data_IF_714269760019
#
_entry.id   IF_714269760019
#
_cell.length_a   1.000
_cell.length_b   1.000
_cell.length_c   1.000
_cell.angle_alpha   90.00
_cell.angle_beta   90.00
_cell.angle_gamma   90.00
#
_symmetry.space_group_name_H-M   'P 1'
#
loop_
_entity.id
_entity.type
_entity.pdbx_description
1 polymer ?
#
# COMPACT_ATOMS: atom_id res chain seq x y z
N UNK A 1 -51.97 -14.84 54.78
CA UNK A 1 -50.45 -15.25 56.05
C UNK A 1 -50.21 -16.52 55.27
N UNK A 2 -49.84 -16.72 53.39
CA UNK A 2 -49.33 -18.26 53.39
C UNK A 2 -48.65 -18.23 52.11
N UNK A 3 -46.98 -17.31 51.89
CA UNK A 3 -46.52 -17.69 50.62
C UNK A 3 -46.74 -19.16 49.92
N UNK A 4 -47.07 -18.98 48.57
CA UNK A 4 -46.80 -19.76 47.64
C UNK A 4 -45.25 -19.43 46.84
N UNK A 5 -43.93 -20.16 46.96
CA UNK A 5 -43.12 -19.34 46.63
C UNK A 5 -43.23 -20.16 45.20
N UNK A 6 -43.09 -19.76 43.78
CA UNK A 6 -42.44 -20.16 42.65
C UNK A 6 -40.85 -20.33 42.61
N UNK A 7 -40.44 -21.13 42.60
CA UNK A 7 -39.20 -21.99 41.99
C UNK A 7 -39.02 -21.87 40.95
N UNK A 8 -38.61 -20.92 40.25
CA UNK A 8 -37.99 -21.09 39.03
C UNK A 8 -36.44 -21.64 38.88
N UNK A 9 -36.17 -22.78 38.54
CA UNK A 9 -35.14 -23.08 38.77
C UNK A 9 -34.09 -22.44 37.08
N UNK A 10 -33.18 -21.32 37.81
CA UNK A 10 -32.26 -21.00 36.57
C UNK A 10 -31.29 -22.09 36.57
N UNK A 11 -31.32 -22.97 34.96
CA UNK A 11 -30.04 -23.36 34.86
C UNK A 11 -28.76 -22.84 34.53
N UNK A 12 -28.34 -22.31 35.06
CA UNK A 12 -26.86 -21.88 34.49
C UNK A 12 -26.12 -22.70 33.79
N UNK A 13 -25.95 -22.65 32.20
CA UNK A 13 -25.12 -23.33 31.74
C UNK A 13 -23.94 -22.43 31.40
N UNK A 14 -22.99 -22.56 32.37
CA UNK A 14 -21.23 -22.38 32.44
C UNK A 14 -20.67 -23.20 31.35
N UNK A 15 -20.53 -22.11 30.17
CA UNK A 15 -19.67 -22.33 28.73
C UNK A 15 -18.43 -22.76 29.84
N UNK A 16 -18.30 -24.79 29.33
CA UNK A 16 -17.12 -24.84 29.35
C UNK A 16 -16.30 -24.69 28.32
N UNK A 17 -15.45 -23.49 28.94
CA UNK A 17 -13.93 -22.59 27.86
C UNK A 17 -13.08 -24.29 27.67
N UNK A 18 -13.25 -24.62 26.72
CA UNK A 18 -12.38 -26.14 26.38
C UNK A 18 -10.92 -24.99 26.04
N UNK A 19 -9.66 -25.78 27.02
CA UNK A 19 -9.05 -24.82 26.72
C UNK A 19 -8.17 -25.76 25.64
N UNK A 20 -7.53 -24.83 24.95
CA UNK A 20 -7.26 -24.91 23.61
C UNK A 20 -5.42 -25.71 23.53
N UNK A 21 -5.46 -26.80 23.42
CA UNK A 21 -4.39 -27.69 23.65
C UNK A 21 -3.96 -28.06 22.30
N UNK A 22 -2.92 -28.15 21.84
CA UNK A 22 -2.12 -28.57 20.49
C UNK A 22 -1.55 -30.19 21.20
N UNK A 23 -1.50 -30.85 20.33
CA UNK A 23 -1.27 -31.81 20.28
C UNK A 23 0.09 -32.70 19.28
N UNK A 24 1.32 -32.44 19.50
CA UNK A 24 2.42 -32.90 18.34
C UNK A 24 3.19 -34.15 18.43
N UNK A 25 3.42 -35.21 18.02
CA UNK A 25 4.01 -36.38 18.36
C UNK A 25 4.42 -36.79 16.88
N UNK A 26 5.28 -37.54 17.27
CA UNK A 26 5.85 -38.44 15.91
C UNK A 26 7.37 -39.47 16.57
N UNK A 27 8.20 -39.52 15.84
CA UNK A 27 9.23 -40.78 15.84
C UNK A 27 10.59 -40.08 15.13
N UNK A 28 11.40 -40.27 15.57
CA UNK A 28 13.18 -40.11 14.90
C UNK A 28 13.86 -41.43 15.03
N UNK A 29 14.39 -41.36 14.22
CA UNK A 29 15.80 -42.15 14.50
C UNK A 29 16.75 -42.24 15.15
N UNK A 30 16.49 -42.30 17.02
CA UNK A 30 17.52 -42.21 17.34
C UNK A 30 18.96 -42.92 17.46
N UNK A 31 19.15 -43.42 16.30
CA UNK A 31 20.70 -44.13 16.33
C UNK A 31 21.54 -43.16 15.49
N UNK A 32 20.64 -42.69 14.58
CA UNK A 32 21.42 -41.42 13.93
C UNK A 32 21.26 -40.00 14.69
N UNK A 33 20.52 -39.85 15.39
CA UNK A 33 19.79 -38.68 15.73
C UNK A 33 19.79 -39.19 17.49
N UNK A 34 20.68 -38.99 18.07
CA UNK A 34 20.83 -39.05 19.24
C UNK A 34 20.03 -38.39 20.17
N UNK A 35 19.99 -36.76 19.58
CA UNK A 35 20.00 -35.12 20.27
C UNK A 35 18.27 -35.36 20.60
N UNK A 36 17.83 -34.15 21.22
CA UNK A 36 16.12 -34.13 21.00
C UNK A 36 15.70 -33.03 20.16
N UNK A 37 14.27 -33.40 19.48
CA UNK A 37 13.57 -33.34 19.18
C UNK A 37 12.99 -31.52 19.58
N UNK A 38 13.41 -30.56 18.52
CA UNK A 38 12.94 -29.27 18.55
C UNK A 38 11.71 -29.12 18.04
N UNK A 39 11.17 -28.08 18.57
CA UNK A 39 9.89 -27.23 17.42
C UNK A 39 10.14 -25.91 17.57
N UNK A 40 10.13 -25.11 16.46
CA UNK A 40 10.05 -23.52 16.56
C UNK A 40 9.36 -23.40 15.79
N UNK A 41 8.87 -21.76 16.41
CA UNK A 41 8.09 -20.88 15.53
C UNK A 41 8.95 -19.85 14.56
N UNK A 42 8.40 -20.22 13.58
CA UNK A 42 9.15 -19.03 12.56
C UNK A 42 8.30 -17.93 11.98
N UNK A 43 8.98 -16.66 12.81
CA UNK A 43 8.03 -15.64 12.60
C UNK A 43 8.66 -14.73 11.03
N UNK A 44 9.73 -14.86 10.77
CA UNK A 44 10.38 -14.35 9.49
C UNK A 44 10.58 -15.31 8.12
N UNK A 45 9.54 -15.17 7.19
CA UNK A 45 9.78 -15.91 6.22
C UNK A 45 11.01 -16.27 5.45
N UNK A 46 11.95 -15.03 5.78
CA UNK A 46 13.22 -15.57 5.25
C UNK A 46 14.16 -16.05 5.95
N UNK A 47 13.68 -16.27 7.00
CA UNK A 47 14.45 -17.53 8.27
C UNK A 47 13.47 -19.19 8.17
N UNK A 48 12.89 -19.50 7.24
CA UNK A 48 12.12 -20.57 6.66
C UNK A 48 12.61 -21.88 6.98
N UNK A 49 14.14 -21.54 6.39
CA UNK A 49 15.31 -22.48 6.07
C UNK A 49 16.88 -22.87 6.86
N UNK A 50 16.68 -23.64 7.31
CA UNK A 50 17.87 -23.65 8.36
C UNK A 50 17.23 -23.17 10.07
N UNK A 51 18.31 -24.08 10.86
CA UNK A 51 17.91 -24.12 12.24
C UNK A 51 18.62 -22.74 13.15
N UNK A 52 17.88 -21.83 13.52
CA UNK A 52 17.78 -20.81 14.35
C UNK A 52 17.39 -20.68 15.84
N UNK A 53 18.36 -20.46 16.36
CA UNK A 53 17.99 -20.81 17.99
C UNK A 53 17.01 -20.07 18.78
N UNK A 54 17.10 -18.73 18.26
CA UNK A 54 15.85 -18.11 19.09
C UNK A 54 14.54 -18.25 18.04
N UNK A 55 14.54 -19.19 17.50
CA UNK A 55 13.16 -19.63 17.07
C UNK A 55 12.60 -20.74 17.45
N UNK A 56 13.58 -21.70 18.72
CA UNK A 56 13.24 -22.79 19.47
C UNK A 56 12.37 -22.23 20.07
N UNK A 57 10.85 -22.53 20.76
CA UNK A 57 10.31 -22.89 21.83
C UNK A 57 10.06 -23.72 22.28
N UNK A 58 10.30 -24.62 21.68
CA UNK A 58 9.96 -26.18 22.59
C UNK A 58 10.81 -27.00 22.41
N UNK A 59 11.40 -28.26 23.16
CA UNK A 59 12.35 -28.95 23.03
C UNK A 59 11.69 -30.71 23.72
N UNK A 60 11.89 -31.80 23.29
CA UNK A 60 11.80 -33.21 23.89
C UNK A 60 12.22 -34.04 23.22
N UNK A 61 12.75 -34.63 24.44
CA UNK A 61 13.86 -35.98 24.63
C UNK A 61 12.99 -37.21 23.97
N UNK A 62 13.03 -37.82 23.02
CA UNK A 62 12.94 -38.75 22.31
C UNK A 62 12.99 -40.25 23.67
N UNK A 63 12.10 -41.17 23.81
CA UNK A 63 12.01 -42.31 24.79
C UNK A 63 12.99 -43.17 24.04
N UNK A 64 12.99 -44.31 24.26
CA UNK A 64 13.91 -45.47 23.69
C UNK A 64 13.08 -45.90 22.59
N UNK A 65 12.29 -45.92 21.93
CA UNK A 65 11.91 -45.89 20.77
C UNK A 65 12.02 -44.86 19.84
N UNK A 66 12.45 -43.55 20.32
CA UNK A 66 12.11 -42.68 19.64
C UNK A 66 10.97 -41.79 19.22
N UNK A 67 10.28 -41.79 19.96
CA UNK A 67 8.68 -41.32 20.30
C UNK A 67 9.27 -39.78 20.90
N UNK A 68 8.13 -38.95 20.38
CA UNK A 68 8.38 -37.33 21.37
C UNK A 68 6.87 -36.99 21.30
N UNK A 69 6.89 -36.01 21.99
CA UNK A 69 5.85 -35.35 21.95
C UNK A 69 5.67 -34.10 22.55
N UNK A 70 4.48 -32.94 21.99
CA UNK A 70 4.58 -31.50 22.13
C UNK A 70 3.39 -31.29 22.43
N UNK A 71 3.30 -30.61 23.80
CA UNK A 71 1.76 -30.60 24.37
C UNK A 71 1.63 -29.29 24.97
N UNK A 72 0.57 -28.62 24.99
CA UNK A 72 0.33 -27.74 26.14
C UNK A 72 -0.73 -26.55 24.98
N UNK A 73 -0.62 -25.37 25.84
CA UNK A 73 -1.81 -24.03 26.01
C UNK A 73 -0.93 -22.90 25.04
N UNK A 74 0.45 -23.15 24.77
CA UNK A 74 1.23 -21.82 24.80
C UNK A 74 1.68 -21.23 23.06
N UNK A 75 0.91 -21.85 22.34
CA UNK A 75 0.65 -21.96 20.85
C UNK A 75 -0.44 -20.57 20.83
N UNK A 76 0.36 -19.52 19.73
CA UNK A 76 -0.44 -19.01 19.22
C UNK A 76 -1.97 -19.10 18.74
N UNK A 77 -3.11 -18.77 19.06
CA UNK A 77 -4.77 -19.28 18.06
C UNK A 77 -4.58 -19.21 16.28
N UNK A 78 -3.87 -18.29 16.02
CA UNK A 78 -4.11 -18.30 14.66
C UNK A 78 -3.01 -19.06 14.00
N UNK A 79 -3.41 -19.79 12.85
CA UNK A 79 -2.35 -20.83 12.34
C UNK A 79 -0.65 -19.37 12.40
N UNK A 80 -0.05 -20.54 12.55
CA UNK A 80 1.69 -19.78 12.01
C UNK A 80 2.67 -21.11 11.69
N UNK A 81 3.70 -20.50 11.14
CA UNK A 81 5.05 -21.28 10.22
C UNK A 81 5.28 -21.52 11.42
N UNK A 82 5.66 -23.20 12.00
CA UNK A 82 6.33 -23.64 12.66
C UNK A 82 6.83 -24.98 12.16
N UNK A 83 8.28 -25.48 12.51
CA UNK A 83 9.71 -26.21 11.74
C UNK A 83 9.84 -26.89 13.27
N UNK A 84 9.81 -28.34 12.95
CA UNK A 84 10.31 -29.74 13.70
C UNK A 84 11.36 -29.88 13.32
N UNK A 85 12.52 -30.05 13.87
CA UNK A 85 14.15 -30.30 13.74
C UNK A 85 14.75 -30.99 14.58
N UNK A 86 15.61 -31.90 14.42
CA UNK A 86 16.95 -32.70 14.77
C UNK A 86 18.28 -32.04 14.44
N UNK A 87 18.86 -32.05 15.08
CA UNK A 87 20.12 -31.61 14.84
C UNK A 87 21.49 -32.54 15.67
N UNK A 88 22.51 -32.47 14.79
CA UNK A 88 23.51 -32.74 15.87
C UNK A 88 24.64 -32.08 16.37
N UNK A 89 24.86 -30.84 15.35
CA UNK A 89 25.18 -29.43 15.33
C UNK A 89 25.36 -28.92 16.62
N UNK A 90 24.58 -29.23 17.61
CA UNK A 90 24.61 -28.28 19.07
C UNK A 90 25.92 -28.51 20.05
N UNK A 91 26.47 -29.60 19.37
CA UNK A 91 27.90 -29.44 20.73
C UNK A 91 29.46 -29.62 19.41
N UNK A 92 28.87 -28.89 18.55
CA UNK A 92 30.46 -28.65 17.95
C UNK A 92 30.75 -27.24 17.82
N UNK A 93 29.85 -26.01 18.41
CA UNK A 93 30.23 -24.78 18.74
C UNK A 93 29.12 -24.00 19.41
N UNK A 94 29.99 -23.93 20.99
CA UNK A 94 28.85 -23.20 21.53
C UNK A 94 28.91 -21.91 21.41
N UNK A 95 29.65 -20.97 20.47
CA UNK A 95 29.95 -19.77 20.25
C UNK A 95 30.14 -19.47 18.93
N UNK A 96 29.99 -20.40 17.56
CA UNK A 96 30.46 -19.54 16.35
C UNK A 96 29.34 -19.72 15.15
N UNK A 97 28.32 -21.04 15.18
CA UNK A 97 27.49 -21.58 14.47
C UNK A 97 26.51 -21.56 13.62
N UNK A 98 25.90 -20.57 14.25
CA UNK A 98 24.06 -19.94 13.96
C UNK A 98 23.94 -18.34 13.36
N UNK A 99 25.33 -17.56 12.95
CA UNK A 99 24.93 -16.76 12.40
C UNK A 99 24.28 -16.81 10.85
N UNK A 100 24.42 -17.82 10.04
CA UNK A 100 23.20 -17.97 8.82
C UNK A 100 22.19 -18.99 9.37
N UNK A 101 22.34 -20.14 10.62
CA UNK A 101 21.49 -21.17 10.75
C UNK A 101 21.46 -21.98 9.44
N UNK A 102 22.86 -22.55 9.29
CA UNK A 102 23.21 -23.49 8.69
C UNK A 102 23.48 -24.66 9.71
N UNK A 103 23.13 -25.68 9.36
CA UNK A 103 23.77 -27.14 9.79
C UNK A 103 23.38 -27.86 9.07
N UNK A 104 24.38 -28.66 8.39
CA UNK A 104 24.68 -29.63 7.17
C UNK A 104 24.02 -30.82 7.98
N UNK A 105 24.32 -31.35 9.56
CA UNK A 105 24.26 -32.66 9.85
C UNK A 105 22.60 -32.12 10.64
N UNK A 106 21.61 -32.13 9.69
CA UNK A 106 20.50 -31.75 10.22
C UNK A 106 19.00 -32.21 9.70
N UNK A 107 17.91 -32.55 10.06
CA UNK A 107 16.98 -33.06 9.40
C UNK A 107 15.71 -32.14 10.09
N UNK A 108 14.91 -31.82 9.03
CA UNK A 108 13.72 -30.31 9.55
C UNK A 108 12.42 -30.74 8.32
N UNK A 109 11.57 -30.01 8.94
CA UNK A 109 10.01 -30.18 8.64
C UNK A 109 9.30 -28.78 8.95
N UNK A 110 8.72 -28.67 7.76
CA UNK A 110 8.38 -27.37 7.91
C UNK A 110 6.41 -27.66 7.79
N UNK A 111 5.58 -26.79 8.53
CA UNK A 111 3.95 -27.17 8.94
C UNK A 111 3.38 -25.46 9.20
N UNK A 112 2.26 -25.75 9.12
CA UNK A 112 1.63 -24.88 9.79
C UNK A 112 0.81 -25.06 10.66
N UNK A 113 0.50 -24.77 11.71
CA UNK A 113 -0.39 -24.80 12.74
C UNK A 113 -0.98 -23.68 13.82
N UNK A 114 -2.00 -24.51 14.42
CA UNK A 114 -2.46 -23.05 15.60
C UNK A 114 -2.58 -24.23 17.07
N UNK A 115 -2.82 -23.35 18.10
CA UNK A 115 -2.85 -24.04 19.83
C UNK A 115 -4.09 -25.24 19.92
N UNK A 116 -5.00 -25.28 18.43
CA UNK A 116 -5.64 -26.28 18.45
C UNK A 116 -5.47 -27.40 17.45
N UNK A 117 -4.69 -27.58 17.05
CA UNK A 117 -4.24 -28.53 15.60
C UNK A 117 -3.28 -29.75 16.47
N UNK A 118 -3.69 -31.13 16.38
CA UNK A 118 -2.90 -32.06 16.69
C UNK A 118 -2.82 -32.87 14.84
N UNK A 119 -1.33 -32.91 15.37
CA UNK A 119 -0.27 -33.65 14.18
C UNK A 119 0.42 -34.83 14.77
N UNK A 120 0.47 -35.73 13.56
CA UNK A 120 1.38 -37.02 13.60
C UNK A 120 2.32 -36.92 12.69
N UNK A 121 3.78 -36.99 13.13
CA UNK A 121 4.99 -37.38 12.43
C UNK A 121 5.36 -38.56 12.15
N UNK A 122 4.64 -39.68 11.48
CA UNK A 122 5.37 -40.76 11.45
C UNK A 122 6.65 -41.44 10.66
N UNK A 123 6.94 -42.22 10.39
CA UNK A 123 7.79 -42.48 9.35
C UNK A 123 7.44 -42.65 8.37
N UNK A 124 8.07 -42.68 7.02
CA UNK A 124 8.30 -42.72 6.23
C UNK A 124 7.53 -44.62 5.49
N UNK A 125 7.39 -44.68 4.61
CA UNK A 125 7.57 -46.00 3.97
C UNK A 125 9.21 -46.72 4.05
N UNK A 126 9.89 -45.73 3.64
CA UNK A 126 11.65 -46.06 3.34
C UNK A 126 12.01 -45.90 4.68
N UNK A 127 11.55 -45.39 5.71
CA UNK A 127 11.43 -45.33 7.09
C UNK A 127 12.20 -44.02 7.31
N UNK A 128 12.17 -43.13 6.46
CA UNK A 128 12.26 -41.63 6.51
C UNK A 128 11.65 -40.67 7.60
N UNK A 129 12.13 -40.30 8.65
CA UNK A 129 11.61 -39.37 9.64
C UNK A 129 11.21 -38.02 8.57
N UNK A 130 10.25 -37.41 9.37
CA UNK A 130 10.29 -35.54 8.72
C UNK A 130 9.46 -35.85 7.66
N UNK A 131 9.15 -36.62 7.01
CA UNK A 131 8.47 -36.71 5.19
C UNK A 131 7.23 -36.50 5.20
N UNK A 132 6.33 -36.74 6.26
CA UNK A 132 4.79 -37.11 6.36
C UNK A 132 4.22 -35.96 7.49
N UNK A 133 3.30 -35.41 6.97
CA UNK A 133 2.41 -34.95 8.19
C UNK A 133 1.26 -35.98 8.19
N UNK A 134 0.45 -36.27 9.47
CA UNK A 134 -0.99 -36.54 9.51
C UNK A 134 -1.69 -35.88 10.09
N UNK A 135 -2.43 -34.53 9.88
CA UNK A 135 -3.48 -33.90 10.41
C UNK A 135 -4.80 -34.19 9.62
N UNK A 136 -5.68 -33.79 10.78
CA UNK A 136 -7.49 -33.43 10.21
C UNK A 136 -7.48 -32.10 9.53
N UNK A 137 -6.25 -31.19 9.44
CA UNK A 137 -6.57 -30.09 8.32
C UNK A 137 -5.60 -30.15 7.15
N UNK A 138 -6.18 -30.42 6.23
CA UNK A 138 -5.00 -30.23 4.61
C UNK A 138 -4.36 -29.41 4.67
N UNK A 139 -4.30 -28.27 5.28
CA UNK A 139 -3.80 -26.83 5.56
C UNK A 139 -2.43 -27.28 5.98
N UNK A 140 -2.09 -27.85 6.89
CA UNK A 140 -0.97 -28.20 7.64
C UNK A 140 0.46 -28.95 7.04
N UNK A 141 -0.24 -29.42 5.72
CA UNK A 141 0.58 -30.71 4.89
C UNK A 141 0.82 -29.33 3.65
N UNK A 142 0.44 -28.33 3.76
CA UNK A 142 0.48 -27.27 2.63
C UNK A 142 2.01 -27.21 1.92
N UNK A 143 3.16 -26.93 2.90
CA UNK A 143 4.58 -26.55 2.51
C UNK A 143 5.31 -28.21 1.90
N UNK A 144 4.83 -28.86 2.27
CA UNK A 144 5.05 -30.43 1.61
C UNK A 144 5.11 -30.68 0.59
N UNK A 145 3.30 -30.19 0.23
CA UNK A 145 3.22 -30.46 -1.34
C UNK A 145 3.77 -29.66 -2.07
N UNK A 146 4.38 -28.24 -1.43
CA UNK A 146 4.84 -27.11 -2.09
C UNK A 146 6.27 -28.04 -2.76
N UNK A 147 6.84 -28.08 -1.53
CA UNK A 147 8.06 -29.28 -1.66
C UNK A 147 8.21 -29.85 -2.73
N UNK A 148 7.22 -31.31 -2.74
CA UNK A 148 7.05 -32.02 -4.09
C UNK A 148 7.02 -31.34 -5.43
N UNK A 149 5.85 -30.09 -5.17
CA UNK A 149 6.08 -29.51 -6.35
C UNK A 149 7.24 -29.01 -7.09
N UNK A 150 8.21 -28.37 -6.03
CA UNK A 150 9.40 -27.54 -6.82
C UNK A 150 10.40 -28.79 -6.81
N UNK A 151 10.67 -30.27 -6.21
CA UNK A 151 11.09 -30.89 -6.60
C UNK A 151 10.79 -31.70 -8.12
N UNK A 152 9.90 -31.51 -8.15
CA UNK A 152 8.76 -32.26 -9.62
C UNK A 152 9.76 -31.31 -10.99
N UNK A 153 9.45 -29.83 -10.41
CA UNK A 153 9.89 -28.96 -11.17
C UNK A 153 11.31 -29.13 -11.65
N UNK A 154 11.95 -28.81 -10.42
CA UNK A 154 13.44 -29.20 -10.58
C UNK A 154 14.48 -30.57 -11.37
N UNK A 155 13.31 -31.82 -11.32
CA UNK A 155 13.68 -32.68 -11.55
C UNK A 155 12.92 -32.46 -13.40
N UNK A 156 12.05 -31.51 -14.02
CA UNK A 156 11.74 -31.26 -15.21
C UNK A 156 12.82 -30.36 -15.70
N UNK A 157 13.39 -29.83 -15.26
CA UNK A 157 14.23 -28.48 -15.83
C UNK A 157 15.54 -29.09 -16.34
N UNK A 158 16.07 -29.84 -15.44
CA UNK A 158 16.74 -30.97 -15.79
C UNK A 158 16.76 -31.55 -17.40
N UNK A 159 15.58 -32.08 -17.88
CA UNK A 159 14.90 -32.71 -18.90
C UNK A 159 14.94 -31.54 -20.33
N UNK A 160 14.97 -29.90 -19.80
CA UNK A 160 14.66 -28.85 -20.76
C UNK A 160 15.97 -28.20 -21.63
N UNK A 161 16.22 -28.79 -22.97
CA UNK A 161 17.21 -28.38 -23.74
C UNK A 161 17.56 -27.16 -23.96
N UNK A 162 16.67 -26.18 -24.63
CA UNK A 162 16.49 -24.83 -25.02
C UNK A 162 16.02 -23.97 -24.22
N UNK A 163 16.86 -22.60 -24.25
CA UNK A 163 16.20 -21.67 -23.34
C UNK A 163 15.37 -21.36 -23.71
N UNK A 164 14.38 -21.56 -25.09
CA UNK A 164 12.75 -21.35 -25.12
C UNK A 164 12.21 -22.14 -24.52
N UNK A 165 12.74 -23.42 -24.57
CA UNK A 165 11.25 -23.84 -23.81
C UNK A 165 11.66 -24.27 -21.81
N UNK A 166 12.71 -23.51 -21.88
CA UNK A 166 12.72 -23.52 -20.09
C UNK A 166 11.87 -21.83 -19.93
N UNK A 167 12.03 -21.61 -20.61
CA UNK A 167 10.95 -20.36 -20.33
C UNK A 167 9.66 -20.11 -20.22
N UNK A 168 8.55 -21.08 -21.07
CA UNK A 168 7.66 -20.73 -21.41
C UNK A 168 7.29 -22.33 -20.12
N UNK A 169 8.03 -23.35 -19.74
CA UNK A 169 7.54 -23.76 -18.47
C UNK A 169 8.08 -23.27 -17.39
N UNK A 170 8.80 -22.33 -17.07
CA UNK A 170 9.08 -21.49 -15.89
C UNK A 170 7.60 -20.82 -15.71
N UNK A 171 7.33 -19.91 -16.66
CA UNK A 171 6.05 -19.48 -16.69
C UNK A 171 4.70 -20.49 -16.29
N UNK A 172 4.61 -21.26 -16.99
CA UNK A 172 3.66 -22.62 -16.33
C UNK A 172 4.03 -23.15 -15.22
N UNK A 173 5.03 -23.27 -14.54
CA UNK A 173 5.95 -23.56 -13.25
C UNK A 173 4.98 -22.43 -12.68
N UNK A 174 5.06 -21.19 -12.46
CA UNK A 174 4.84 -20.12 -11.98
C UNK A 174 3.38 -20.45 -11.37
N UNK A 175 3.16 -20.33 -12.51
CA UNK A 175 1.16 -20.27 -12.48
C UNK A 175 0.75 -21.61 -11.61
N UNK A 176 1.13 -22.99 -11.52
CA UNK A 176 1.23 -24.45 -11.23
C UNK A 176 1.35 -23.91 -9.28
N UNK A 177 2.26 -23.13 -8.66
CA UNK A 177 2.22 -22.74 -7.44
C UNK A 177 1.58 -21.93 -6.77
N UNK A 178 1.38 -20.60 -8.02
CA UNK A 178 0.41 -19.68 -7.49
C UNK A 178 -1.20 -20.42 -7.37
N UNK A 179 -1.55 -21.16 -8.47
CA UNK A 179 -3.05 -21.74 -8.17
C UNK A 179 -3.35 -22.93 -7.05
N UNK A 180 -1.99 -23.81 -7.01
CA UNK A 180 -1.75 -24.88 -5.91
C UNK A 180 -2.35 -23.69 -4.34
N UNK A 181 -1.55 -22.72 -4.30
CA UNK A 181 -1.23 -21.56 -3.12
C UNK A 181 -2.59 -21.26 -2.83
N UNK A 182 -3.46 -20.29 -3.53
CA UNK A 182 -4.93 -20.04 -4.28
C UNK A 182 -5.74 -20.86 -3.43
N UNK A 183 -5.74 -22.55 -3.96
CA UNK A 183 -7.05 -23.03 -3.82
C UNK A 183 -6.77 -23.61 -2.01
N UNK A 184 -5.34 -23.97 -1.68
CA UNK A 184 -5.49 -24.11 -0.34
C UNK A 184 -6.33 -23.45 0.68
N UNK A 185 -6.24 -21.96 -0.07
CA UNK A 185 -7.18 -20.66 1.05
C UNK A 185 -6.16 -20.62 2.27
N UNK A 186 -4.75 -20.81 2.43
CA UNK A 186 -4.04 -20.46 3.50
C UNK A 186 -2.81 -19.55 2.51
N UNK A 187 -2.88 -18.08 3.07
CA UNK A 187 -1.68 -17.02 2.52
C UNK A 187 -0.37 -17.31 3.18
N UNK A 188 -0.58 -18.23 4.30
CA UNK A 188 0.83 -18.62 4.78
C UNK A 188 1.57 -19.64 3.85
N UNK A 189 0.88 -20.57 3.36
CA UNK A 189 1.19 -21.10 1.94
C UNK A 189 2.13 -20.43 0.66
N UNK A 190 0.70 -19.58 0.40
CA UNK A 190 1.45 -18.48 -0.67
C UNK A 190 2.71 -17.96 -0.40
N UNK A 191 2.71 -17.04 0.60
CA UNK A 191 3.90 -16.98 1.26
C UNK A 191 5.41 -17.82 1.53
N UNK A 192 5.16 -18.96 1.84
CA UNK A 192 6.16 -19.84 1.57
C UNK A 192 6.17 -19.95 -0.33
N UNK A 193 5.35 -19.93 -1.18
CA UNK A 193 6.23 -20.26 -2.25
C UNK A 193 6.21 -18.68 -3.10
N UNK A 194 5.93 -17.51 -2.48
CA UNK A 194 6.79 -16.39 -2.45
C UNK A 194 7.65 -16.13 -2.41
N UNK A 195 8.25 -16.77 -1.36
CA UNK A 195 9.73 -17.13 -0.19
C UNK A 195 10.46 -17.19 -1.49
N UNK A 196 10.00 -18.64 -2.08
CA UNK A 196 10.72 -19.04 -2.95
C UNK A 196 11.01 -18.57 -4.16
N UNK A 197 10.26 -18.04 -4.76
CA UNK A 197 10.15 -17.23 -6.20
C UNK A 197 11.13 -16.10 -6.06
N UNK A 198 10.54 -15.26 -5.14
CA UNK A 198 11.55 -13.83 -4.48
C UNK A 198 13.05 -14.24 -4.56
N UNK A 199 13.38 -15.24 -3.92
CA UNK A 199 14.87 -14.82 -3.93
C UNK A 199 15.63 -15.39 -4.78
N UNK A 200 16.47 -14.34 -4.77
CA UNK A 200 17.69 -14.03 -5.77
C UNK A 200 18.67 -14.68 -6.09
N UNK A 201 18.67 -15.81 -5.94
CA UNK A 201 19.24 -16.75 -5.87
C UNK A 201 19.08 -18.08 -6.83
N UNK A 202 17.58 -18.07 -6.78
CA UNK A 202 16.86 -19.06 -7.81
C UNK A 202 16.62 -18.48 -8.89
N UNK A 203 16.62 -19.45 -10.09
CA UNK A 203 16.86 -19.48 -11.38
C UNK A 203 15.45 -18.39 -11.99
N UNK A 204 14.01 -19.22 -11.10
CA UNK A 204 13.23 -18.46 -11.62
C UNK A 204 12.81 -16.79 -10.90
N UNK A 205 13.79 -16.48 -10.42
CA UNK A 205 13.51 -15.26 -9.99
C UNK A 205 13.32 -13.83 -10.93
N UNK A 206 14.20 -13.83 -11.82
CA UNK A 206 13.61 -12.84 -12.90
C UNK A 206 12.36 -12.94 -13.58
N UNK A 207 11.75 -14.55 -13.71
CA UNK A 207 10.31 -14.55 -14.25
C UNK A 207 9.48 -14.49 -13.35
N UNK A 208 9.39 -14.48 -11.56
CA UNK A 208 9.18 -13.65 -10.89
C UNK A 208 8.70 -12.27 -11.21
N UNK A 209 10.01 -11.36 -11.21
CA UNK A 209 10.04 -9.81 -11.48
C UNK A 209 9.13 -9.38 -13.02
N UNK A 210 9.05 -10.36 -14.05
CA UNK A 210 8.42 -10.53 -15.36
C UNK A 210 6.63 -10.17 -14.71
N UNK A 211 6.15 -11.67 -13.97
CA UNK A 211 5.17 -11.71 -13.62
C UNK A 211 4.41 -10.63 -12.74
N UNK A 212 5.30 -9.84 -12.01
CA UNK A 212 4.87 -9.09 -10.48
C UNK A 212 4.54 -7.69 -11.76
N UNK A 213 5.23 -7.27 -12.97
CA UNK A 213 4.80 -6.22 -13.82
C UNK A 213 3.26 -6.48 -13.96
N UNK A 214 2.66 -7.80 -14.32
CA UNK A 214 1.25 -8.41 -15.17
C UNK A 214 0.27 -8.90 -14.75
N UNK A 215 0.94 -9.31 -13.36
CA UNK A 215 0.35 -10.37 -12.60
C UNK A 215 -0.62 -9.34 -11.04
N UNK A 216 -1.80 -9.38 -11.07
CA UNK A 216 -2.31 -9.00 -9.39
C UNK A 216 -1.90 -9.91 -8.62
N UNK A 217 -2.23 -11.34 -8.79
CA UNK A 217 -1.88 -12.40 -7.88
C UNK A 217 -0.83 -11.88 -5.97
N UNK A 218 -0.05 -11.20 -6.34
CA UNK A 218 0.83 -10.67 -5.22
C UNK A 218 0.07 -10.02 -4.21
N UNK A 219 -0.32 -8.33 -5.08
CA UNK A 219 -1.31 -7.21 -4.50
C UNK A 219 -2.70 -8.37 -3.94
N UNK A 220 -3.47 -9.30 -4.32
CA UNK A 220 -4.18 -9.75 -4.06
C UNK A 220 -4.09 -10.94 -2.80
N UNK A 221 -2.88 -11.25 -2.47
CA UNK A 221 -2.00 -12.14 -1.35
C UNK A 221 -1.56 -11.35 -0.30
N UNK A 222 -1.49 -9.97 -0.79
CA UNK A 222 -1.17 -9.01 0.29
C UNK A 222 -2.44 -8.87 0.94
N UNK A 223 -3.80 -8.12 0.07
CA UNK A 223 -4.73 -8.40 0.41
C UNK A 223 -5.42 -9.30 1.53
N UNK A 224 -4.92 -10.51 0.91
CA UNK A 224 -5.63 -11.58 2.11
C UNK A 224 -4.64 -12.12 3.02
N UNK A 225 -3.48 -11.58 2.66
CA UNK A 225 -3.02 -11.84 4.29
C UNK A 225 -3.33 -10.72 5.37
N UNK A 226 -3.31 -9.75 5.08
CA UNK A 226 -4.20 -8.34 5.71
C UNK A 226 -5.41 -8.46 6.34
N UNK A 227 -6.30 -9.56 5.56
CA UNK A 227 -7.25 -9.71 6.44
C UNK A 227 -7.24 -10.65 7.11
N UNK A 228 -6.08 -11.68 6.95
CA UNK A 228 -6.17 -13.00 7.83
C UNK A 228 -5.34 -13.02 8.92
N UNK A 229 -4.49 -12.26 8.81
CA UNK A 229 -3.35 -11.91 9.45
C UNK A 229 -2.63 -10.38 9.54
N UNK A 230 -3.22 -9.65 10.22
CA UNK A 230 -2.99 -8.16 9.84
C UNK A 230 -1.95 -7.68 10.51
N UNK A 231 -1.80 -8.38 11.99
CA UNK A 231 -0.62 -7.79 12.79
C UNK A 231 0.67 -8.73 12.96
N UNK A 232 0.77 -9.72 12.04
CA UNK A 232 1.59 -10.56 11.89
C UNK A 232 2.95 -10.45 10.97
N UNK A 233 3.81 -10.48 12.14
CA UNK A 233 5.56 -10.00 11.13
C UNK A 233 5.48 -10.74 9.35
N UNK A 234 4.73 -11.20 9.46
CA UNK A 234 4.67 -11.75 7.98
C UNK A 234 3.82 -10.95 7.05
N UNK A 235 2.93 -10.66 7.38
CA UNK A 235 2.02 -9.48 6.15
C UNK A 235 3.26 -7.95 6.32
N UNK A 236 3.74 -7.67 7.61
CA UNK A 236 4.32 -6.45 7.49
C UNK A 236 5.80 -6.66 6.49
N UNK A 237 6.48 -7.95 6.65
CA UNK A 237 7.60 -8.15 5.66
C UNK A 237 7.40 -8.42 4.49
N UNK A 238 5.71 -8.89 4.47
CA UNK A 238 5.67 -9.37 2.86
C UNK A 238 5.08 -7.89 2.07
N UNK A 239 4.53 -7.17 2.89
CA UNK A 239 4.15 -5.71 2.24
C UNK A 239 5.31 -4.64 2.04
N UNK A 240 6.22 -5.02 2.66
CA UNK A 240 7.45 -3.92 2.91
C UNK A 240 8.87 -4.50 1.12
N UNK A 241 8.48 -6.01 1.50
CA UNK A 241 9.29 -6.46 0.21
C UNK A 241 8.55 -6.26 -0.83
N UNK A 242 7.46 -6.62 -1.34
CA UNK A 242 6.65 -6.44 -2.43
C UNK A 242 6.43 -5.02 -2.81
N UNK A 243 6.62 -3.99 -1.47
CA UNK A 243 7.03 -2.79 -2.51
C UNK A 243 8.16 -2.19 -2.70
N UNK A 244 9.20 -2.75 -2.27
CA UNK A 244 10.35 -2.74 -2.20
C UNK A 244 10.60 -3.02 -4.15
N UNK A 245 9.87 -4.47 -4.20
CA UNK A 245 10.18 -4.70 -5.89
C UNK A 245 9.69 -4.17 -7.05
N UNK A 246 8.50 -3.63 -6.49
CA UNK A 246 7.69 -2.83 -7.29
C UNK A 246 8.14 -1.28 -7.80
N UNK A 247 8.84 -0.81 -6.89
CA UNK A 247 10.07 -0.02 -6.66
C UNK A 247 10.55 -0.13 -7.68
N UNK A 248 11.62 -1.19 -7.72
CA UNK A 248 12.22 -1.67 -8.52
C UNK A 248 12.70 -1.55 -10.03
N UNK A 249 10.88 -2.02 -10.36
CA UNK A 249 10.37 -2.14 -11.34
C UNK A 249 10.04 -0.91 -12.81
N UNK A 250 9.53 -0.53 -11.50
CA UNK A 250 9.24 0.99 -11.90
C UNK A 250 9.56 2.38 -11.21
N UNK A 251 10.47 2.89 -11.00
CA UNK A 251 11.01 3.87 -10.09
C UNK A 251 9.77 4.73 -10.38
N UNK A 252 9.74 5.43 -11.48
CA UNK A 252 8.57 6.15 -11.97
C UNK A 252 6.77 6.38 -11.52
N UNK A 253 6.34 5.17 -11.59
CA UNK A 253 5.23 4.76 -11.18
C UNK A 253 4.77 5.39 -9.86
N UNK A 254 5.92 5.82 -8.90
CA UNK A 254 5.19 6.59 -7.69
C UNK A 254 5.56 7.69 -7.46
N UNK A 255 5.89 8.64 -8.41
CA UNK A 255 5.91 9.69 -8.92
C UNK A 255 4.74 10.62 -9.61
N UNK A 256 3.87 9.92 -9.87
CA UNK A 256 2.46 10.78 -10.35
C UNK A 256 1.85 11.16 -9.10
N UNK A 257 2.27 12.13 -9.14
CA UNK A 257 1.40 13.06 -8.41
C UNK A 257 0.25 13.79 -9.08
N UNK A 258 -1.06 13.58 -8.92
CA UNK A 258 -2.26 14.17 -10.25
C UNK A 258 -2.29 15.68 -9.49
N UNK A 259 -2.49 15.47 -8.11
CA UNK A 259 -2.80 17.09 -7.46
C UNK A 259 -1.94 18.02 -8.17
N UNK A 260 -0.76 18.09 -9.03
CA UNK A 260 -0.40 19.16 -10.05
C UNK A 260 -0.98 19.74 -10.84
N UNK A 261 -1.56 18.93 -11.97
CA UNK A 261 -2.37 18.83 -12.62
C UNK A 261 -3.62 19.47 -12.16
N UNK A 262 -4.23 19.40 -11.17
CA UNK A 262 -5.51 20.13 -10.22
C UNK A 262 -5.07 21.28 -10.35
N UNK A 263 -4.14 21.61 -9.36
CA UNK A 263 -3.29 23.28 -9.23
C UNK A 263 -3.03 23.82 -10.51
N UNK A 264 -2.75 23.07 -11.67
CA UNK A 264 -2.37 23.70 -12.87
C UNK A 264 -3.82 23.97 -13.52
N UNK A 265 -4.46 23.43 -13.49
CA UNK A 265 -5.81 23.56 -13.90
C UNK A 265 -6.81 24.54 -13.14
N UNK A 266 -6.53 24.30 -11.80
CA UNK A 266 -6.76 25.61 -10.95
C UNK A 266 -6.18 27.22 -11.26
N UNK A 267 -5.07 27.37 -11.52
CA UNK A 267 -4.49 28.41 -12.23
C UNK A 267 -4.60 28.92 -13.42
N UNK A 268 -5.17 27.79 -14.27
CA UNK A 268 -5.25 28.44 -15.52
C UNK A 268 -7.12 28.96 -15.65
N UNK A 269 -7.50 28.17 -14.96
CA UNK A 269 -8.86 28.94 -14.68
C UNK A 269 -9.06 30.31 -14.01
N UNK A 270 -8.07 30.36 -13.15
CA UNK A 270 -7.83 31.52 -12.26
C UNK A 270 -7.41 32.69 -13.57
N UNK A 271 -6.31 32.63 -13.87
CA UNK A 271 -6.15 33.59 -15.47
C UNK A 271 -6.60 33.71 -15.81
N UNK A 272 -7.65 32.87 -16.59
CA UNK A 272 -8.95 32.95 -17.68
C UNK A 272 -10.00 33.85 -17.04
N UNK A 273 -10.52 33.33 -15.86
CA UNK A 273 -11.10 34.08 -15.41
C UNK A 273 -10.96 35.91 -15.43
N UNK A 274 -9.16 35.92 -15.14
CA UNK A 274 -8.91 37.47 -14.90
C UNK A 274 -8.76 38.31 -16.26
N UNK A 275 -8.49 37.19 -17.29
CA UNK A 275 -8.74 37.56 -18.63
C UNK A 275 -9.87 38.13 -18.96
N UNK A 276 -10.79 37.26 -18.82
CA UNK A 276 -11.94 37.62 -18.88
C UNK A 276 -12.86 39.34 -18.44
N UNK A 277 -12.37 39.16 -16.91
CA UNK A 277 -12.50 40.25 -16.14
C UNK A 277 -12.24 41.33 -16.94
N UNK A 278 -11.10 41.18 -17.14
CA UNK A 278 -10.24 42.60 -17.73
C UNK A 278 -10.59 42.92 -19.10
N UNK A 279 -10.85 41.93 -20.18
CA UNK A 279 -11.76 41.98 -21.15
C UNK A 279 -13.51 42.94 -21.05
N UNK A 280 -14.11 42.49 -20.27
CA UNK A 280 -15.31 43.01 -19.76
C UNK A 280 -15.77 44.41 -19.22
N UNK A 281 -14.31 44.68 -18.26
CA UNK A 281 -14.31 45.80 -17.73
C UNK A 281 -13.47 46.93 -18.75
N UNK A 282 -12.76 46.40 -19.63
CA UNK A 282 -12.46 47.05 -20.96
C UNK A 282 -13.90 47.76 -21.91
N UNK A 283 -14.75 46.63 -21.73
CA UNK A 283 -15.96 47.61 -22.28
C UNK A 283 -17.13 47.97 -22.24
N UNK A 284 -16.83 48.17 -20.54
CA UNK A 284 -17.66 48.85 -19.56
C UNK A 284 -17.08 50.71 -19.81
N UNK A 285 -15.96 50.83 -20.25
CA UNK A 285 -15.45 51.85 -20.79
C UNK A 285 -16.15 52.32 -22.06
N UNK A 286 -17.23 52.98 -22.15
CA UNK A 286 -17.52 53.57 -23.53
C UNK A 286 -17.27 55.15 -23.33
N UNK A 287 -16.87 55.78 -24.67
CA UNK A 287 -16.69 57.42 -24.34
C UNK A 287 -18.02 57.51 -24.26
N UNK A 288 -18.99 58.35 -23.16
CA UNK A 288 -20.06 59.19 -22.89
C UNK A 288 -19.79 59.89 -24.18
N UNK A 289 -20.75 60.30 -25.73
CA UNK A 289 -20.64 61.12 -26.31
C UNK A 289 -22.05 62.13 -25.61
N UNK A 290 -21.60 62.74 -24.75
CA UNK A 290 -22.58 63.69 -24.69
C UNK A 290 -23.10 64.60 -26.33
N UNK A 291 -24.52 64.52 -26.26
CA UNK A 291 -25.04 65.42 -27.11
C UNK A 291 -24.98 66.81 -26.93
N UNK A 292 -24.52 67.76 -27.65
CA UNK A 292 -24.40 69.04 -27.25
C UNK A 292 -25.61 69.68 -26.77
N UNK A 293 -26.75 69.15 -27.06
CA UNK A 293 -28.24 69.40 -27.11
C UNK A 293 -28.41 69.94 -25.54
N UNK A 294 -27.63 69.23 -24.62
CA UNK A 294 -27.94 69.68 -23.22
C UNK A 294 -27.16 70.56 -22.39
N UNK A 295 -26.72 71.86 -23.05
CA UNK A 295 -25.99 72.73 -22.48
C UNK A 295 -26.72 74.25 -22.80
N UNK A 296 -26.28 75.22 -21.90
CA UNK A 296 -26.86 76.30 -21.98
C UNK A 296 -26.26 77.34 -23.24
N UNK A 297 -26.47 78.23 -23.66
CA UNK A 297 -25.72 78.95 -24.04
C UNK A 297 -24.88 79.41 -23.57
N UNK A 298 -24.38 79.98 -22.50
CA UNK A 298 -23.26 80.25 -21.87
C UNK A 298 -22.36 79.16 -21.82
N UNK A 299 -22.59 78.20 -21.35
CA UNK A 299 -21.82 77.36 -21.14
C UNK A 299 -21.18 76.31 -22.77
N UNK A 300 -21.98 76.55 -23.68
CA UNK A 300 -21.49 76.41 -25.00
C UNK A 300 -20.51 77.88 -25.40
N UNK A 301 -20.58 78.52 -25.06
CA UNK A 301 -19.42 79.93 -25.38
C UNK A 301 -18.46 79.56 -24.49
N UNK A 302 -18.69 78.87 -23.38
CA UNK A 302 -17.30 78.64 -22.41
C UNK A 302 -16.50 77.17 -22.83
N UNK A 303 -17.46 76.10 -23.24
CA UNK A 303 -16.71 75.28 -23.76
C UNK A 303 -15.68 75.18 -25.12
N UNK A 304 -16.27 76.45 -25.99
CA UNK A 304 -15.55 76.66 -27.12
C UNK A 304 -14.46 77.95 -26.84
N UNK A 305 -14.57 78.39 -25.97
CA UNK A 305 -13.37 79.14 -25.33
C UNK A 305 -11.78 78.21 -24.66
N UNK A 306 -12.81 77.18 -24.15
CA UNK A 306 -12.03 76.22 -23.27
C UNK A 306 -11.29 75.22 -24.62
N UNK A 307 -11.73 74.97 -25.40
CA UNK A 307 -11.36 73.89 -26.50
C UNK A 307 -10.06 75.26 -27.10
N UNK A 308 -10.33 76.26 -27.20
CA UNK A 308 -9.59 77.20 -27.57
C UNK A 308 -7.81 77.83 -27.06
N UNK A 309 -8.21 76.87 -25.58
CA UNK A 309 -7.40 76.80 -24.88
C UNK A 309 -6.61 78.33 -23.87
N UNK A 310 -8.08 78.65 -23.99
CA UNK A 310 -7.80 80.14 -22.62
C UNK A 310 -8.12 80.09 -21.55
N UNK A 311 -7.25 80.63 -20.61
CA UNK A 311 -7.34 80.92 -19.26
C UNK A 311 -8.41 80.99 -18.63
N UNK A 312 -8.66 81.09 -17.76
CA UNK A 312 -10.50 81.38 -17.37
C UNK A 312 -10.42 83.14 -16.58
N UNK A 313 -9.16 83.71 -17.07
CA UNK A 313 -9.07 85.30 -17.40
C UNK A 313 -9.03 85.30 -18.20
N UNK A 314 -8.76 84.99 -19.50
CA UNK A 314 -9.00 85.45 -20.86
C UNK A 314 -10.55 85.17 -20.99
N UNK A 315 -11.21 84.19 -20.34
CA UNK A 315 -12.39 83.90 -21.17
C UNK A 315 -13.41 85.03 -20.01
N UNK A 316 -12.70 85.15 -19.29
CA UNK A 316 -14.02 86.02 -18.06
C UNK A 316 -13.64 87.34 -19.09
N UNK A 317 -12.55 88.05 -19.36
CA UNK A 317 -12.62 89.09 -20.44
C UNK A 317 -13.43 88.85 -21.99
N UNK A 318 -13.13 88.09 -22.10
CA UNK A 318 -13.70 87.50 -23.73
C UNK A 318 -15.60 87.55 -23.74
N UNK A 319 -16.10 87.22 -22.02
CA UNK A 319 -17.90 87.40 -21.89
C UNK A 319 -17.89 88.09 -21.29
N UNK A 320 -17.02 89.43 -20.76
CA UNK A 320 -17.52 90.52 -20.11
C UNK A 320 -18.23 90.05 -18.38
N UNK A 321 -17.47 88.92 -18.17
CA UNK A 321 -18.07 89.05 -16.83
C UNK A 321 -17.11 88.62 -15.80
N UNK A 322 -17.42 88.81 -14.45
CA UNK A 322 -16.28 88.47 -13.60
C UNK A 322 -15.45 86.59 -13.59
N UNK A 323 -14.13 86.49 -12.99
CA UNK A 323 -13.67 84.97 -13.07
C UNK A 323 -14.65 84.30 -11.93
N UNK A 324 -14.99 84.91 -11.07
CA UNK A 324 -15.63 83.83 -10.48
C UNK A 324 -17.40 83.07 -11.15
N UNK A 325 -17.75 84.74 -11.74
CA UNK A 325 -19.00 83.41 -12.34
C UNK A 325 -18.34 82.18 -13.97
N UNK A 326 -17.14 82.98 -14.51
CA UNK A 326 -16.96 82.16 -15.11
C UNK A 326 -16.56 80.69 -14.21
N UNK A 327 -15.66 80.61 -13.14
CA UNK A 327 -15.84 79.36 -12.71
C UNK A 327 -17.03 78.54 -12.24
N UNK A 328 -18.13 79.11 -11.68
CA UNK A 328 -19.41 78.59 -11.72
C UNK A 328 -20.08 78.26 -13.13
N UNK A 329 -19.52 78.86 -14.11
CA UNK A 329 -20.52 78.05 -15.36
C UNK A 329 -19.05 77.13 -15.81
N UNK A 330 -17.98 76.88 -14.86
CA UNK A 330 -17.13 75.74 -15.89
C UNK A 330 -17.75 74.67 -15.10
N UNK A 331 -17.87 74.75 -13.96
CA UNK A 331 -18.17 73.51 -12.79
C UNK A 331 -19.72 73.12 -12.99
N UNK A 332 -20.68 74.00 -13.12
CA UNK A 332 -22.07 73.17 -13.78
C UNK A 332 -21.82 72.60 -15.75
N UNK A 333 -20.69 73.24 -16.42
CA UNK A 333 -19.82 72.21 -17.38
C UNK A 333 -19.74 71.11 -16.99
N UNK A 334 -19.17 70.80 -16.14
CA UNK A 334 -17.98 69.79 -15.66
C UNK A 334 -19.07 68.50 -15.08
N UNK A 335 -20.10 69.01 -14.56
CA UNK A 335 -21.23 68.10 -13.83
C UNK A 335 -21.79 68.01 -14.87
N UNK A 336 -22.21 68.28 -15.93
CA UNK A 336 -23.10 68.22 -16.99
C UNK A 336 -22.52 66.80 -17.69
N UNK A 337 -21.05 67.40 -18.06
CA UNK A 337 -20.53 66.48 -19.05
C UNK A 337 -20.05 65.40 -18.07
N UNK A 338 -20.26 65.11 -16.89
CA UNK A 338 -19.44 64.04 -16.33
C UNK A 338 -18.19 64.24 -16.20
N UNK A 339 -17.61 64.92 -16.41
CA UNK A 339 -15.86 65.46 -16.07
C UNK A 339 -15.62 65.99 -14.83
N UNK A 340 -14.23 66.13 -14.60
CA UNK A 340 -13.94 66.45 -13.27
C UNK A 340 -12.53 67.40 -13.61
N UNK A 341 -12.34 67.74 -14.90
CA UNK A 341 -10.90 68.22 -15.23
C UNK A 341 -11.48 68.86 -16.59
N UNK A 342 -10.36 70.07 -16.45
CA UNK A 342 -10.15 71.05 -17.96
C UNK A 342 -9.59 70.17 -19.05
N UNK A 343 -8.63 69.04 -19.22
CA UNK A 343 -8.27 68.04 -19.82
C UNK A 343 -8.81 67.16 -20.34
N UNK A 344 -10.36 66.66 -18.98
CA UNK A 344 -10.65 65.17 -19.56
C UNK A 344 -11.95 65.60 -20.28
N UNK A 345 -12.33 67.42 -20.56
CA UNK A 345 -13.05 67.87 -21.21
C UNK A 345 -12.86 67.89 -22.85
N UNK A 346 -11.57 69.11 -22.59
CA UNK A 346 -10.61 68.58 -24.06
C UNK A 346 -10.40 67.49 -24.59
N UNK A 347 -10.16 66.14 -24.12
CA UNK A 347 -10.45 65.06 -24.50
C UNK A 347 -11.55 64.00 -24.89
N UNK A 348 -12.43 64.93 -24.66
CA UNK A 348 -13.95 64.51 -25.12
C UNK A 348 -13.93 64.95 -26.92
N UNK A 349 -13.18 65.64 -27.14
CA UNK A 349 -13.71 66.60 -28.22
C UNK A 349 -12.42 66.55 -29.41
N UNK A 350 -11.23 66.91 -28.47
CA UNK A 350 -9.95 66.26 -29.68
C UNK A 350 -9.56 65.43 -29.76
N UNK A 351 -9.54 65.04 -30.76
CA UNK A 351 -9.69 63.74 -31.42
C UNK A 351 -8.26 63.55 -31.39
#
# INVERSE_FOLDING_TARGET
MKLLSIVYSIFFTLPFGGFAQHHFSGYVDKTNWPEDVYLSLVEDYRKISGIYPEQIIQKATPDSTGYFTFSGDHLPSNNHIYRIHVDNCSKAHENKAHLNGFCSDSKELLFIANNRDSLSFPFSFDKEMFCKIVSSNEKNNGFIKIDSIIDEMRFAFGNYRSKANRKINSNRWLNVLQQFGKNLNEPLVELYIYAFLSNKTNDLYNHYLEDLKTNNYYDQLLERLQEKYPNSTYTKQYEIELASDKFLLDPEATQKQPWLWIILMLLLISVLLNILQWILQKRKRKPIWISETKLTQQEQKILALILEDKTNKEIASSMFVSVSTVKTHINNLYKKLGTTSRNEVKSLYIK
#
